data_IF_136877239584
#
_entry.id   IF_136877239584
#
_cell.length_a   1.000
_cell.length_b   1.000
_cell.length_c   1.000
_cell.angle_alpha   90.00
_cell.angle_beta   90.00
_cell.angle_gamma   90.00
#
_symmetry.space_group_name_H-M   'P 1'
#
loop_
_entity.id
_entity.type
_entity.pdbx_description
1 polymer ?
#
# COMPACT_ATOMS: atom_id res chain seq x y z
N UNK A 1 16.09 -23.51 19.93
CA UNK A 1 15.49 -22.65 20.62
C UNK A 1 15.21 -21.72 19.46
N UNK A 2 14.29 -20.89 18.77
CA UNK A 2 14.48 -20.16 17.86
C UNK A 2 15.12 -18.74 18.66
N UNK A 3 16.06 -17.66 17.77
CA UNK A 3 16.65 -16.59 18.81
C UNK A 3 16.00 -15.11 17.91
N UNK A 4 15.70 -14.31 18.40
CA UNK A 4 15.37 -13.06 17.68
C UNK A 4 16.10 -12.67 16.51
N UNK A 5 17.41 -12.90 16.76
CA UNK A 5 18.21 -12.21 15.50
C UNK A 5 18.40 -13.41 14.34
N UNK A 6 18.07 -15.00 14.64
CA UNK A 6 18.06 -15.69 13.44
C UNK A 6 16.60 -15.03 12.78
N UNK A 7 15.49 -14.95 13.38
CA UNK A 7 14.52 -15.20 13.09
C UNK A 7 14.30 -13.69 11.96
N UNK A 8 14.99 -12.49 12.71
CA UNK A 8 15.26 -11.31 11.77
C UNK A 8 16.11 -11.21 10.78
N UNK A 9 17.16 -12.47 10.37
CA UNK A 9 18.27 -12.47 9.45
C UNK A 9 17.71 -13.30 8.53
N UNK A 10 16.21 -13.60 8.31
CA UNK A 10 15.65 -14.29 7.32
C UNK A 10 15.65 -12.92 6.50
N UNK A 11 15.20 -13.29 4.81
CA UNK A 11 14.95 -11.95 3.90
C UNK A 11 13.69 -11.54 3.76
N UNK A 12 13.54 -10.46 3.69
CA UNK A 12 12.29 -9.56 3.89
C UNK A 12 11.45 -9.45 5.17
N UNK A 13 12.13 -10.27 6.79
CA UNK A 13 12.01 -10.08 8.21
C UNK A 13 12.43 -8.55 8.48
N UNK A 14 11.42 -7.31 8.90
CA UNK A 14 11.98 -6.39 9.40
C UNK A 14 12.31 -6.76 11.32
N UNK A 15 12.52 -5.73 12.18
CA UNK A 15 12.39 -5.75 13.32
C UNK A 15 10.82 -5.99 13.59
N UNK A 16 9.80 -5.31 12.90
CA UNK A 16 8.50 -5.18 13.36
C UNK A 16 7.85 -6.89 13.07
N UNK A 17 8.30 -7.88 11.82
CA UNK A 17 7.66 -8.86 12.03
C UNK A 17 8.96 -10.17 12.70
N UNK A 18 10.12 -9.75 12.89
CA UNK A 18 10.21 -10.73 13.91
C UNK A 18 10.31 -10.57 14.99
N UNK A 19 9.62 -9.54 15.75
CA UNK A 19 9.17 -9.22 17.11
C UNK A 19 7.82 -10.14 17.10
N UNK A 20 6.88 -9.99 16.16
CA UNK A 20 5.88 -10.42 16.32
C UNK A 20 5.44 -11.89 16.11
N UNK A 21 7.06 -12.68 15.17
CA UNK A 21 7.01 -14.33 15.04
C UNK A 21 7.66 -14.45 16.66
N UNK A 22 8.51 -13.74 16.84
CA UNK A 22 9.51 -14.25 18.10
C UNK A 22 8.28 -14.30 19.18
N UNK A 23 7.56 -13.24 19.61
CA UNK A 23 6.46 -13.32 20.86
C UNK A 23 5.36 -14.14 20.70
N UNK A 24 4.74 -14.51 19.48
CA UNK A 24 3.43 -14.57 19.06
C UNK A 24 3.91 -16.28 18.93
N UNK A 25 4.98 -16.95 18.30
CA UNK A 25 4.93 -18.13 18.31
C UNK A 25 6.18 -18.44 18.93
N UNK A 26 6.73 -18.04 19.73
CA UNK A 26 8.18 -18.59 20.55
C UNK A 26 8.14 -17.98 21.62
N UNK A 27 7.54 -17.19 22.30
CA UNK A 27 6.99 -16.58 23.34
C UNK A 27 8.45 -15.41 23.62
N UNK A 28 8.89 -15.59 23.13
CA UNK A 28 10.39 -15.00 23.38
C UNK A 28 9.72 -13.16 23.60
N UNK A 29 10.45 -12.74 25.12
CA UNK A 29 10.19 -11.10 24.92
C UNK A 29 10.55 -10.17 24.13
N UNK A 30 9.93 -10.04 22.69
CA UNK A 30 10.24 -9.18 21.77
C UNK A 30 8.99 -8.08 21.32
N UNK A 31 8.75 -6.98 21.66
CA UNK A 31 7.67 -6.31 21.61
C UNK A 31 7.58 -6.28 19.55
N UNK A 32 6.62 -6.24 19.31
CA UNK A 32 6.12 -5.72 17.82
C UNK A 32 5.20 -4.71 17.65
N UNK A 33 6.23 -3.41 17.49
CA UNK A 33 6.17 -2.38 17.72
C UNK A 33 5.70 -1.53 15.89
N UNK A 34 4.18 -1.57 15.93
CA UNK A 34 3.67 -1.50 14.37
C UNK A 34 3.21 0.05 15.07
N UNK A 35 2.32 0.55 14.04
CA UNK A 35 1.57 1.77 14.23
C UNK A 35 0.11 2.01 15.20
N UNK A 36 -0.22 0.69 15.49
CA UNK A 36 -1.27 0.33 16.33
C UNK A 36 -0.56 0.73 17.63
N UNK A 37 0.57 -0.41 18.12
CA UNK A 37 1.55 -0.18 19.67
C UNK A 37 2.02 1.39 19.98
N UNK A 38 2.22 1.92 19.01
CA UNK A 38 2.98 3.21 19.14
C UNK A 38 1.79 4.22 19.44
N UNK A 39 0.12 3.77 18.63
CA UNK A 39 -0.60 5.28 18.85
C UNK A 39 -0.70 4.54 20.16
N UNK A 40 -1.33 3.18 20.95
CA UNK A 40 -1.80 2.74 22.33
C UNK A 40 -1.22 3.51 23.14
N UNK A 41 0.54 2.52 23.22
CA UNK A 41 1.14 3.49 24.03
C UNK A 41 1.50 4.95 24.64
N UNK A 42 1.42 5.75 22.99
CA UNK A 42 1.89 7.12 23.40
C UNK A 42 0.57 7.75 23.75
N UNK A 43 -0.64 7.10 23.59
CA UNK A 43 -2.01 7.65 24.56
C UNK A 43 -2.11 7.39 26.05
N UNK A 44 -1.59 6.18 26.18
CA UNK A 44 -1.20 5.38 27.83
C UNK A 44 -0.70 6.27 28.56
N UNK A 45 0.72 6.32 27.69
CA UNK A 45 1.65 7.37 28.40
C UNK A 45 1.82 8.90 28.65
N UNK A 46 0.87 9.14 27.37
CA UNK A 46 0.95 11.13 26.94
C UNK A 46 1.91 11.11 26.36
N UNK A 47 3.01 10.41 25.86
CA UNK A 47 4.24 10.77 25.29
C UNK A 47 4.49 11.61 24.23
N UNK A 48 4.53 12.94 24.39
CA UNK A 48 4.64 13.83 23.32
C UNK A 48 5.90 13.49 22.10
N UNK A 49 6.49 12.89 22.06
CA UNK A 49 7.59 11.99 20.79
C UNK A 49 6.64 11.95 20.04
N UNK A 50 7.42 12.55 18.90
CA UNK A 50 7.23 12.12 17.60
C UNK A 50 7.43 10.21 17.12
N UNK A 51 6.35 9.71 16.48
CA UNK A 51 6.70 8.58 16.73
C UNK A 51 6.86 8.02 15.16
N UNK A 52 7.50 9.28 14.67
CA UNK A 52 7.82 9.00 12.98
C UNK A 52 9.46 8.78 13.24
N UNK A 53 10.11 9.14 14.40
CA UNK A 53 11.98 9.21 14.52
C UNK A 53 11.80 7.93 14.98
N UNK A 54 12.86 6.92 14.72
CA UNK A 54 13.35 5.54 14.73
C UNK A 54 14.11 5.63 16.11
N UNK A 55 14.66 6.54 16.36
CA UNK A 55 15.04 6.86 18.09
C UNK A 55 13.81 6.52 19.14
N UNK A 56 13.07 7.40 19.12
CA UNK A 56 11.56 7.29 19.58
C UNK A 56 10.95 5.46 19.67
N UNK A 57 10.55 5.34 18.08
CA UNK A 57 10.05 3.86 18.30
C UNK A 57 11.15 2.92 18.63
N UNK A 58 12.41 2.60 19.23
CA UNK A 58 13.27 2.45 20.18
C UNK A 58 13.15 2.53 21.21
N UNK A 59 13.32 3.50 21.76
CA UNK A 59 12.62 3.98 23.19
C UNK A 59 11.55 3.37 23.74
N UNK A 60 10.31 2.94 22.92
CA UNK A 60 8.99 2.73 23.15
C UNK A 60 9.07 1.72 23.12
N UNK A 61 9.91 0.43 22.36
CA UNK A 61 10.49 -0.95 22.13
C UNK A 61 11.09 -1.30 23.55
N UNK A 62 12.12 -1.08 24.02
CA UNK A 62 12.81 -0.93 25.53
C UNK A 62 12.11 -1.10 26.70
N UNK A 63 11.35 0.10 26.40
CA UNK A 63 10.17 0.62 27.30
C UNK A 63 8.90 -0.96 27.85
N UNK A 64 8.32 -1.30 26.47
CA UNK A 64 7.73 -2.50 26.56
C UNK A 64 8.28 -3.78 26.91
N UNK A 65 9.34 -3.98 26.36
CA UNK A 65 10.22 -4.94 26.89
C UNK A 65 10.57 -5.13 28.26
N UNK A 66 10.65 -4.34 29.02
CA UNK A 66 10.03 -4.53 30.60
C UNK A 66 8.65 -5.27 31.32
N UNK A 67 8.10 -4.97 30.13
CA UNK A 67 6.29 -5.47 30.09
C UNK A 67 6.29 -6.95 29.90
N UNK A 68 7.13 -7.22 29.01
CA UNK A 68 7.72 -8.34 28.05
C UNK A 68 8.35 -9.61 29.01
N UNK A 69 8.74 -9.00 30.09
CA UNK A 69 9.74 -9.43 31.09
C UNK A 69 9.01 -10.44 31.81
N UNK A 70 7.45 -10.35 31.97
CA UNK A 70 6.92 -10.80 32.94
C UNK A 70 6.22 -12.22 32.37
N UNK A 71 6.21 -12.57 30.86
CA UNK A 71 5.73 -13.39 30.40
C UNK A 71 4.49 -13.29 29.48
N UNK A 72 4.01 -14.36 28.85
CA UNK A 72 2.77 -14.35 28.05
C UNK A 72 2.88 -13.44 26.76
N UNK A 73 4.30 -13.29 26.07
CA UNK A 73 4.34 -12.23 25.61
C UNK A 73 3.73 -12.78 23.98
N UNK A 74 3.13 -13.44 23.68
CA UNK A 74 1.80 -14.12 22.68
C UNK A 74 0.82 -13.14 22.75
N UNK A 75 0.45 -13.52 24.16
CA UNK A 75 -1.32 -12.66 24.21
C UNK A 75 -0.95 -10.82 24.79
N UNK A 76 0.32 -10.46 25.09
CA UNK A 76 0.40 -9.62 25.35
C UNK A 76 0.67 -8.49 23.92
N UNK A 77 1.30 -9.38 23.08
CA UNK A 77 2.04 -8.86 21.65
C UNK A 77 0.30 -8.57 20.87
N UNK A 78 -0.38 -9.85 20.39
CA UNK A 78 -1.86 -9.88 20.24
C UNK A 78 -3.04 -8.79 20.86
N UNK A 79 -2.73 -8.45 21.97
CA UNK A 79 -3.56 -7.69 22.83
C UNK A 79 -3.64 -6.12 22.46
N UNK A 80 -2.48 -5.98 22.38
CA UNK A 80 -1.74 -4.12 22.08
C UNK A 80 -2.09 -4.10 21.12
N UNK A 81 -1.97 -5.09 19.59
CA UNK A 81 -2.79 -5.33 18.04
C UNK A 81 -4.02 -5.22 17.82
N UNK A 82 -4.56 -5.86 19.02
CA UNK A 82 -6.51 -6.00 18.55
C UNK A 82 -7.31 -4.81 19.39
N UNK A 83 -6.42 -4.12 20.47
CA UNK A 83 -6.74 -2.72 21.06
C UNK A 83 -6.52 -1.42 20.16
N UNK A 84 -5.13 -1.60 19.27
CA UNK A 84 -5.17 -0.73 18.65
C UNK A 84 -6.15 -0.87 17.61
N UNK A 85 -6.13 -1.72 16.98
CA UNK A 85 -6.86 -2.15 15.41
C UNK A 85 -8.93 -1.89 15.75
N UNK A 86 -9.09 -2.27 16.90
CA UNK A 86 -10.61 -2.38 17.51
C UNK A 86 -11.51 -1.32 18.40
N UNK A 87 -10.47 -0.67 19.47
CA UNK A 87 -10.40 0.42 20.48
C UNK A 87 -9.98 1.52 20.62
N UNK A 88 -8.94 1.66 20.49
CA UNK A 88 -8.20 2.55 20.65
C UNK A 88 -7.83 3.40 18.52
N UNK A 89 -8.62 3.57 18.47
CA UNK A 89 -8.72 3.60 16.75
C UNK A 89 -7.99 4.92 16.48
N UNK A 90 -7.01 5.09 14.96
CA UNK A 90 -6.77 5.96 14.75
C UNK A 90 -7.43 7.21 14.28
N UNK A 91 -8.80 7.31 13.59
CA UNK A 91 -9.39 7.75 13.19
C UNK A 91 -11.08 8.23 13.99
N UNK A 92 -11.09 9.29 14.33
CA UNK A 92 -12.80 9.51 15.27
C UNK A 92 -12.35 8.90 16.75
N UNK A 93 -13.28 9.11 17.65
CA UNK A 93 -12.84 8.52 18.77
C UNK A 93 -12.82 7.29 19.27
N UNK A 94 -12.20 7.26 20.23
CA UNK A 94 -11.55 5.78 20.84
C UNK A 94 -13.09 5.23 21.69
N UNK A 95 -12.92 4.02 21.38
CA UNK A 95 -14.14 3.32 22.44
C UNK A 95 -13.86 3.09 23.79
N UNK A 96 -13.17 4.19 24.71
CA UNK A 96 -12.75 4.24 26.12
C UNK A 96 -13.34 3.62 26.92
N UNK A 97 -14.49 3.33 26.96
CA UNK A 97 -15.56 3.08 27.52
C UNK A 97 -15.49 1.23 28.47
N UNK A 98 -15.01 0.39 26.69
CA UNK A 98 -14.87 -1.04 26.85
C UNK A 98 -13.31 -1.38 26.40
N UNK A 99 -12.29 0.05 27.19
CA UNK A 99 -10.37 -0.17 27.26
C UNK A 99 -10.28 -1.22 28.01
N UNK A 100 -9.80 -2.18 27.83
CA UNK A 100 -9.23 -2.63 29.31
C UNK A 100 -8.03 -2.25 29.71
N UNK A 101 -7.16 -0.90 28.86
CA UNK A 101 -6.46 0.27 29.72
C UNK A 101 -7.08 0.93 30.12
N UNK A 102 -8.30 1.53 30.42
CA UNK A 102 -8.82 2.42 30.68
C UNK A 102 -8.27 2.86 31.74
N UNK A 103 -8.54 2.47 33.23
CA UNK A 103 -7.53 2.75 34.29
C UNK A 103 -6.43 2.90 34.32
N UNK A 104 -5.70 2.52 33.26
CA UNK A 104 -4.08 3.08 33.39
C UNK A 104 -3.56 4.42 32.53
N UNK A 105 -4.90 4.58 31.33
CA UNK A 105 -5.13 5.45 30.31
C UNK A 105 -4.82 7.11 30.59
N UNK A 106 -4.01 7.42 30.85
CA UNK A 106 -3.35 8.83 31.15
C UNK A 106 -4.40 9.94 30.40
N UNK A 107 -4.24 9.64 28.73
CA UNK A 107 -5.19 10.72 27.75
C UNK A 107 -6.34 10.32 27.90
N UNK A 108 -7.12 9.42 28.59
CA UNK A 108 -8.53 9.26 28.97
C UNK A 108 -8.69 9.62 29.99
N UNK A 109 -7.87 9.96 31.00
CA UNK A 109 -7.90 10.33 31.94
C UNK A 109 -8.07 12.28 32.22
N UNK A 110 -7.31 12.53 31.29
CA UNK A 110 -7.37 14.23 30.99
C UNK A 110 -7.88 14.26 29.59
N UNK A 111 -8.59 13.53 28.61
CA UNK A 111 -9.32 13.96 27.63
C UNK A 111 -8.47 13.78 26.90
N UNK A 112 -7.07 13.75 26.45
CA UNK A 112 -6.37 14.48 25.69
C UNK A 112 -6.07 13.56 24.46
N UNK A 113 -6.75 12.10 24.31
CA UNK A 113 -6.34 11.27 23.16
C UNK A 113 -5.80 12.08 21.77
N UNK A 114 -6.65 13.17 21.04
CA UNK A 114 -6.20 13.85 19.92
C UNK A 114 -5.11 14.17 20.24
N UNK A 115 -4.09 14.15 21.03
CA UNK A 115 -3.05 14.90 20.90
C UNK A 115 -2.27 13.95 20.48
N UNK A 116 -2.32 12.63 20.61
CA UNK A 116 -1.35 11.69 20.67
C UNK A 116 -2.34 10.39 19.01
N UNK A 117 -1.25 10.20 18.23
CA UNK A 117 0.23 10.16 18.60
C UNK A 117 0.61 11.51 18.03
N UNK A 118 2.07 12.15 18.15
CA UNK A 118 2.52 12.83 17.36
C UNK A 118 2.97 12.85 16.20
N UNK A 119 2.83 13.26 15.24
CA UNK A 119 3.56 12.40 13.98
C UNK A 119 3.98 14.20 13.15
N UNK A 120 4.92 13.62 12.14
CA UNK A 120 5.56 14.28 11.22
C UNK A 120 4.54 14.96 10.20
N UNK A 121 4.07 16.59 9.98
CA UNK A 121 3.23 16.50 8.61
C UNK A 121 3.68 15.87 7.62
N UNK A 122 2.62 15.31 7.21
CA UNK A 122 2.79 14.48 5.84
C UNK A 122 3.01 15.61 4.97
N UNK A 123 4.26 14.79 4.53
CA UNK A 123 5.11 15.60 2.94
C UNK A 123 3.82 15.59 1.92
N UNK A 124 3.66 16.35 1.25
CA UNK A 124 2.99 16.30 -0.09
C UNK A 124 3.45 15.50 -0.88
N UNK A 125 2.32 14.45 -1.23
CA UNK A 125 3.00 13.33 -2.53
C UNK A 125 3.30 13.87 -4.18
N UNK A 126 4.35 13.28 -4.54
CA UNK A 126 4.52 13.53 -5.90
C UNK A 126 3.53 13.38 -7.19
N UNK A 127 2.82 14.39 -7.49
CA UNK A 127 2.10 14.24 -8.62
C UNK A 127 2.59 13.50 -9.65
N UNK A 128 2.36 12.53 -10.67
CA UNK A 128 2.71 12.00 -11.49
C UNK A 128 1.64 11.70 -12.62
N UNK A 129 1.66 12.57 -13.67
CA UNK A 129 0.52 12.05 -14.72
C UNK A 129 1.18 11.06 -16.02
N UNK A 130 0.24 10.18 -16.16
CA UNK A 130 0.36 9.28 -17.14
C UNK A 130 -0.77 9.31 -18.31
N UNK A 131 -0.27 8.62 -19.11
CA UNK A 131 -1.74 8.80 -20.29
C UNK A 131 -1.70 6.76 -20.49
N UNK A 132 -2.90 6.28 -20.10
CA UNK A 132 -2.49 4.29 -20.32
C UNK A 132 -3.20 4.16 -22.25
N UNK A 133 -2.64 3.34 -22.49
CA UNK A 133 -3.18 2.75 -23.23
C UNK A 133 -3.83 1.82 -23.90
N UNK A 134 -5.08 1.68 -23.66
CA UNK A 134 -5.87 0.77 -23.90
C UNK A 134 -5.94 -0.12 -25.24
N UNK A 135 -5.11 -0.20 -25.85
CA UNK A 135 -5.03 -0.87 -27.44
C UNK A 135 -5.89 -2.41 -26.95
N UNK A 136 -6.66 -2.73 -28.12
CA UNK A 136 -7.52 -3.82 -28.52
C UNK A 136 -7.33 -4.42 -29.96
N UNK A 137 -6.94 -5.34 -30.11
CA UNK A 137 -6.82 -5.87 -31.40
C UNK A 137 -7.84 -7.03 -31.47
N UNK A 138 -9.27 -6.55 -31.76
CA UNK A 138 -9.83 -8.52 -31.73
C UNK A 138 -10.49 -8.72 -30.66
N UNK A 139 -10.45 -9.63 -30.14
CA UNK A 139 -10.63 -10.17 -28.54
C UNK A 139 -9.65 -10.27 -27.29
N UNK A 140 -8.33 -9.09 -28.16
CA UNK A 140 -7.47 -9.34 -27.45
C UNK A 140 -6.83 -7.71 -26.72
N UNK A 141 -6.12 -7.67 -25.49
CA UNK A 141 -5.91 -6.41 -25.07
C UNK A 141 -4.55 -6.54 -24.58
N UNK A 142 -3.56 -5.46 -25.03
CA UNK A 142 -2.00 -5.32 -24.82
C UNK A 142 -2.08 -4.81 -23.65
N UNK A 143 -0.57 -5.48 -23.27
CA UNK A 143 -0.48 -5.45 -21.89
C UNK A 143 1.45 -5.71 -22.37
N UNK A 144 1.85 -4.86 -20.77
CA UNK A 144 3.77 -5.64 -21.03
C UNK A 144 4.09 -5.64 -19.46
N UNK A 145 5.64 -6.10 -19.43
CA UNK A 145 5.94 -6.21 -17.85
C UNK A 145 5.96 -4.75 -17.47
N UNK A 146 6.16 -4.10 -16.64
CA UNK A 146 6.51 -3.20 -16.09
C UNK A 146 8.24 -3.56 -15.90
N UNK A 147 9.47 -3.04 -16.30
CA UNK A 147 10.65 -2.84 -16.36
C UNK A 147 11.46 -1.80 -15.67
N UNK A 148 10.84 -0.87 -15.36
CA UNK A 148 11.25 0.17 -14.36
C UNK A 148 11.69 -0.03 -13.20
N UNK A 149 12.91 0.25 -12.74
CA UNK A 149 12.93 0.02 -11.37
C UNK A 149 11.98 0.88 -10.56
N UNK A 150 11.24 0.84 -9.01
CA UNK A 150 10.31 1.23 -8.12
C UNK A 150 9.12 0.75 -8.65
N UNK A 151 8.63 1.43 -8.52
CA UNK A 151 7.01 1.05 -8.08
C UNK A 151 6.15 0.66 -9.17
N UNK A 152 5.72 -1.20 -9.03
CA UNK A 152 5.46 -2.08 -9.33
C UNK A 152 6.20 -2.74 -10.36
N UNK A 153 7.46 -2.69 -9.85
CA UNK A 153 8.63 -3.58 -11.06
C UNK A 153 8.04 -4.78 -11.42
N UNK A 154 8.49 -5.65 -12.09
CA UNK A 154 8.12 -7.00 -12.59
C UNK A 154 6.61 -6.94 -12.90
N UNK A 155 5.59 -6.19 -12.22
CA UNK A 155 4.28 -6.78 -12.38
C UNK A 155 3.55 -6.46 -14.18
N UNK A 156 2.64 -6.87 -14.47
CA UNK A 156 1.88 -6.71 -15.81
C UNK A 156 1.06 -5.14 -15.42
N UNK A 157 1.12 -4.26 -16.76
CA UNK A 157 0.65 -3.40 -16.56
C UNK A 157 -0.23 -3.08 -18.39
N UNK A 158 -1.09 -1.92 -18.39
CA UNK A 158 -1.10 -1.73 -19.42
C UNK A 158 -0.48 -0.66 -19.79
N UNK A 159 0.13 -0.61 -20.75
CA UNK A 159 0.92 0.25 -21.70
C UNK A 159 0.96 1.77 -21.48
N UNK A 160 1.82 2.64 -21.12
CA UNK A 160 1.35 3.77 -20.50
C UNK A 160 2.83 4.68 -20.70
N UNK A 161 2.41 5.74 -21.02
CA UNK A 161 3.47 6.96 -20.82
C UNK A 161 3.58 8.12 -20.06
N UNK A 162 4.62 8.37 -19.63
CA UNK A 162 4.82 9.85 -18.32
C UNK A 162 4.01 10.56 -18.98
N UNK A 163 3.80 11.75 -18.62
CA UNK A 163 2.94 13.10 -18.60
C UNK A 163 1.65 12.94 -18.96
N UNK A 164 1.02 13.90 -19.69
CA UNK A 164 -0.58 14.32 -20.46
C UNK A 164 -0.10 14.69 -21.70
N UNK A 165 -1.04 13.69 -22.37
CA UNK A 165 -1.18 13.94 -24.30
C UNK A 165 -2.42 13.97 -24.76
N UNK A 166 -2.05 14.62 -25.68
CA UNK A 166 -3.82 15.18 -26.38
C UNK A 166 -3.92 13.64 -27.20
N UNK A 167 -5.46 13.69 -27.35
CA UNK A 167 -5.66 12.15 -28.57
C UNK A 167 -4.70 12.30 -29.70
N UNK A 168 -4.72 13.35 -30.46
CA UNK A 168 -3.86 13.36 -31.73
C UNK A 168 -2.38 12.45 -31.21
N UNK A 169 -1.58 13.13 -30.56
CA UNK A 169 -0.15 12.90 -30.22
C UNK A 169 -0.60 11.58 -29.81
N UNK A 170 -1.36 10.67 -29.02
CA UNK A 170 -1.50 9.55 -28.91
C UNK A 170 -1.77 8.49 -30.14
N UNK A 171 -2.88 9.00 -30.80
CA UNK A 171 -3.08 8.61 -32.15
C UNK A 171 -1.21 8.33 -32.96
N UNK A 172 -0.60 9.26 -32.84
CA UNK A 172 0.94 9.52 -33.91
C UNK A 172 1.47 8.87 -33.17
N UNK A 173 1.52 8.71 -31.60
CA UNK A 173 2.60 7.88 -31.32
C UNK A 173 2.05 6.11 -31.16
N UNK A 174 0.98 6.07 -31.37
CA UNK A 174 0.45 4.58 -31.39
C UNK A 174 0.87 4.07 -33.09
N UNK A 175 0.62 4.89 -33.82
CA UNK A 175 0.90 5.03 -35.33
C UNK A 175 2.42 4.44 -35.44
N UNK A 176 3.30 5.23 -34.64
CA UNK A 176 4.84 5.10 -34.84
C UNK A 176 5.18 3.70 -34.53
N UNK A 177 3.78 3.14 -33.71
CA UNK A 177 4.43 1.78 -33.27
C UNK A 177 3.77 0.68 -34.16
N UNK A 178 3.35 0.74 -35.36
CA UNK A 178 3.30 0.28 -36.16
C UNK A 178 1.70 -0.67 -36.12
N UNK A 179 1.20 -0.13 -34.74
CA UNK A 179 -0.60 -0.54 -34.53
C UNK A 179 -1.21 -0.34 -35.55
N UNK A 180 -1.39 0.79 -35.72
CA UNK A 180 -2.53 1.47 -36.98
C UNK A 180 -3.58 1.38 -36.46
N UNK A 181 -3.83 2.61 -35.34
CA UNK A 181 -5.03 2.75 -34.30
C UNK A 181 -6.26 3.38 -35.26
N UNK A 182 -7.21 2.52 -35.22
CA UNK A 182 -8.16 3.29 -36.06
C UNK A 182 -8.85 4.49 -35.46
N UNK A 183 -9.32 5.02 -34.78
CA UNK A 183 -10.08 5.41 -33.45
C UNK A 183 -9.63 5.29 -32.43
N UNK A 184 -9.95 6.48 -31.51
CA UNK A 184 -10.54 6.20 -29.86
C UNK A 184 -11.40 6.80 -29.38
N UNK A 185 -12.41 5.26 -29.29
CA UNK A 185 -13.44 5.49 -28.92
C UNK A 185 -13.73 5.95 -27.53
N UNK A 186 -13.12 5.85 -26.94
CA UNK A 186 -13.18 6.64 -25.17
C UNK A 186 -12.16 7.24 -24.58
N UNK A 187 -12.50 7.99 -23.99
CA UNK A 187 -11.49 8.74 -22.61
C UNK A 187 -11.88 8.64 -21.81
N UNK A 188 -11.24 8.16 -20.69
CA UNK A 188 -11.61 8.18 -18.99
C UNK A 188 -10.14 8.79 -17.85
N UNK A 189 -10.37 9.24 -17.01
CA UNK A 189 -9.53 9.39 -16.28
C UNK A 189 -9.50 9.23 -14.74
N UNK A 190 -8.67 8.32 -14.18
CA UNK A 190 -8.76 7.80 -12.57
C UNK A 190 -7.21 8.51 -11.72
N UNK A 191 -7.38 8.72 -10.85
CA UNK A 191 -6.21 8.77 -10.30
C UNK A 191 -5.92 8.05 -8.92
N UNK A 192 -4.82 7.17 -8.61
CA UNK A 192 -4.56 6.17 -7.93
C UNK A 192 -3.14 7.03 -7.01
N UNK A 193 -3.43 6.84 -5.50
CA UNK A 193 -2.88 7.21 -4.62
C UNK A 193 -1.88 6.04 -3.82
N UNK A 194 -1.10 6.17 -3.84
CA UNK A 194 0.21 5.62 -3.24
C UNK A 194 0.84 6.10 -2.09
N UNK A 195 1.61 5.56 -1.44
CA UNK A 195 2.06 6.12 -0.14
C UNK A 195 2.87 7.45 0.06
N UNK A 196 3.56 7.62 -1.34
CA UNK A 196 4.30 8.63 -1.62
C UNK A 196 4.43 9.12 -2.92
N UNK A 197 3.80 8.63 -4.26
CA UNK A 197 2.89 9.45 -4.99
C UNK A 197 1.74 9.29 -5.48
N UNK A 198 1.00 9.83 -6.50
CA UNK A 198 -0.11 9.97 -6.69
C UNK A 198 0.11 9.82 -8.19
N UNK A 199 -0.92 9.08 -9.00
CA UNK A 199 -0.58 9.12 -10.39
C UNK A 199 -2.28 9.47 -11.04
N UNK A 200 -2.07 10.78 -11.57
CA UNK A 200 -3.04 11.30 -12.46
C UNK A 200 -3.35 10.27 -13.76
N UNK A 201 -3.78 9.30 -13.92
CA UNK A 201 -3.92 8.79 -14.87
C UNK A 201 -5.03 9.08 -16.20
N UNK A 202 -4.58 9.47 -18.02
CA UNK A 202 -5.80 9.45 -18.34
C UNK A 202 -5.75 8.37 -19.18
N UNK A 203 -6.39 7.40 -20.00
CA UNK A 203 -6.81 6.39 -20.50
C UNK A 203 -7.66 6.14 -22.07
N UNK A 204 -6.89 6.09 -23.00
CA UNK A 204 -7.05 5.95 -24.05
C UNK A 204 -7.67 4.75 -24.42
N UNK A 205 -8.59 4.57 -24.89
CA UNK A 205 -9.37 3.34 -25.65
C UNK A 205 -9.45 3.03 -27.00
N UNK A 206 -8.82 2.35 -27.94
CA UNK A 206 -8.27 2.70 -29.38
C UNK A 206 -8.28 1.17 -29.53
N UNK A 207 -8.61 0.86 -30.69
CA UNK A 207 -8.70 -0.63 -31.54
C UNK A 207 -7.87 -0.48 -32.59
N UNK A 208 -7.06 -1.65 -32.67
CA UNK A 208 -5.73 -1.14 -33.61
C UNK A 208 -6.17 -2.56 -34.68
N UNK A 209 -5.23 -1.94 -36.27
CA UNK A 209 -5.53 -3.14 -37.03
C UNK A 209 -4.46 -4.55 -37.30
N UNK A 210 -4.00 -4.44 -36.15
CA UNK A 210 -1.72 -4.92 -36.01
C UNK A 210 -1.40 -5.38 -34.56
N UNK A 211 -0.69 -6.00 -34.64
CA UNK A 211 -0.18 -6.79 -33.25
C UNK A 211 1.34 -6.81 -33.15
N UNK A 212 1.92 -5.96 -34.36
CA UNK A 212 3.20 -6.08 -34.76
C UNK A 212 4.12 -5.60 -33.66
N UNK A 213 3.89 -4.84 -32.35
CA UNK A 213 4.57 -4.18 -31.63
C UNK A 213 5.26 -5.23 -30.40
N UNK A 214 6.88 -5.33 -30.57
CA UNK A 214 7.66 -6.34 -29.97
C UNK A 214 7.63 -6.33 -28.43
N UNK A 215 7.19 -5.04 -27.83
CA UNK A 215 7.25 -4.96 -26.58
C UNK A 215 6.05 -5.42 -25.62
N UNK A 216 4.58 -5.77 -26.49
CA UNK A 216 3.65 -6.13 -26.12
C UNK A 216 2.88 -7.90 -26.15
N UNK A 217 2.65 -7.84 -25.04
CA UNK A 217 1.81 -9.33 -25.12
C UNK A 217 0.50 -9.16 -25.27
N UNK A 218 -0.25 -9.83 -26.19
CA UNK A 218 -1.86 -9.70 -25.93
C UNK A 218 -2.60 -11.08 -25.55
N UNK A 219 -3.12 -10.13 -25.11
CA UNK A 219 -3.71 -11.67 -24.14
C UNK A 219 -5.66 -11.26 -24.19
N UNK A 220 -6.18 -12.34 -24.09
CA UNK A 220 -7.71 -12.04 -24.28
C UNK A 220 -8.34 -11.81 -22.79
N UNK A 221 -9.74 -11.32 -23.21
CA UNK A 221 -10.17 -10.73 -21.84
C UNK A 221 -10.12 -11.86 -20.61
N UNK A 222 -10.87 -13.16 -21.08
CA UNK A 222 -10.71 -14.17 -20.30
C UNK A 222 -9.21 -14.17 -19.53
N UNK A 223 -7.79 -14.53 -20.11
CA UNK A 223 -6.48 -14.67 -19.95
C UNK A 223 -6.72 -13.77 -18.51
N UNK A 224 -6.86 -12.07 -18.98
CA UNK A 224 -6.47 -10.77 -18.88
C UNK A 224 -6.96 -10.79 -17.43
N UNK A 225 -8.45 -11.69 -17.32
CA UNK A 225 -9.68 -11.90 -15.87
C UNK A 225 -8.92 -13.11 -15.09
N UNK A 226 -8.53 -14.41 -15.25
CA UNK A 226 -8.35 -15.37 -14.78
C UNK A 226 -6.62 -15.63 -14.36
N UNK A 227 -5.86 -14.75 -15.32
CA UNK A 227 -4.38 -15.75 -15.20
C UNK A 227 -3.29 -14.49 -15.15
N UNK A 228 -3.75 -13.40 -14.81
CA UNK A 228 -3.14 -11.86 -14.99
C UNK A 228 -3.42 -11.27 -14.02
N UNK A 229 -2.22 -11.09 -13.18
CA UNK A 229 -2.56 -9.90 -12.53
C UNK A 229 -2.28 -8.52 -12.83
N UNK A 230 -3.28 -7.77 -12.73
CA UNK A 230 -3.12 -6.61 -12.90
C UNK A 230 -2.91 -6.07 -11.79
N UNK A 231 -2.49 -4.82 -11.41
CA UNK A 231 -2.39 -3.67 -10.04
C UNK A 231 -3.35 -3.01 -10.00
N UNK A 232 -3.62 -2.59 -8.61
CA UNK A 232 -5.59 -2.60 -8.27
C UNK A 232 -5.35 -0.74 -8.69
N UNK A 233 -4.20 0.09 -9.20
CA UNK A 233 -4.11 0.78 -9.93
C UNK A 233 -4.32 1.27 -11.32
N UNK A 234 -4.81 0.05 -12.23
CA UNK A 234 -5.27 0.14 -13.29
C UNK A 234 -6.76 -0.76 -13.23
N UNK A 235 -6.99 -1.32 -12.30
CA UNK A 235 -8.31 -2.26 -12.02
C UNK A 235 -9.57 -1.21 -12.91
N UNK A 236 -9.85 0.05 -12.66
CA UNK A 236 -10.93 0.90 -13.01
C UNK A 236 -10.99 0.36 -15.06
N UNK A 237 -9.42 0.66 -15.02
CA UNK A 237 -9.38 0.97 -16.69
C UNK A 237 -9.66 -0.71 -17.84
N UNK A 238 -9.86 -1.85 -16.07
CA UNK A 238 -9.67 -3.42 -17.02
C UNK A 238 -11.35 -3.59 -16.74
N UNK A 239 -11.96 -2.71 -15.90
CA UNK A 239 -13.63 -3.46 -15.72
C UNK A 239 -14.46 -2.29 -16.64
N UNK A 240 -13.74 -1.50 -17.48
CA UNK A 240 -14.44 -1.12 -18.46
C UNK A 240 -14.07 -1.43 -20.01
N UNK A 241 -12.96 -2.54 -20.05
CA UNK A 241 -13.07 -2.90 -21.41
C UNK A 241 -14.47 -4.20 -21.35
N UNK A 242 -14.47 -4.48 -20.13
CA UNK A 242 -15.49 -5.32 -20.37
C UNK A 242 -17.23 -5.04 -20.09
N UNK A 243 -17.23 -3.96 -20.25
CA UNK A 243 -18.43 -2.79 -20.41
C UNK A 243 -18.80 -2.74 -21.93
N UNK A 244 -17.80 -2.46 -22.94
CA UNK A 244 -17.98 -1.98 -24.40
C UNK A 244 -17.75 -3.21 -25.32
N UNK A 245 -18.73 -4.07 -25.13
CA UNK A 245 -18.85 -5.33 -26.35
C UNK A 245 -20.06 -5.07 -26.67
#
# INVERSE_FOLDING_TARGET
MAEYDEIRSLPGIGEYTAGAIGSICFDLPTPAVDGNVLRVYTRVMEDPSNIDKQAVKKKIREELLQVYRYGHCDMLTQSLMEVGATICLPNGAPKCEVCPLQELCKAHKHDSWQQYPVREAKKKRKVEEKAVLMLRYEDKVAIRKRTEKGLLHGLWEFPNLPGSYSTQEILSYVTSKNLHPKEIWMETTYTHIFSHVEWHMKAFYMECMEQQAKDLRWVTLEELKQEIAIPSAFAPFKDLLNSGA
#
